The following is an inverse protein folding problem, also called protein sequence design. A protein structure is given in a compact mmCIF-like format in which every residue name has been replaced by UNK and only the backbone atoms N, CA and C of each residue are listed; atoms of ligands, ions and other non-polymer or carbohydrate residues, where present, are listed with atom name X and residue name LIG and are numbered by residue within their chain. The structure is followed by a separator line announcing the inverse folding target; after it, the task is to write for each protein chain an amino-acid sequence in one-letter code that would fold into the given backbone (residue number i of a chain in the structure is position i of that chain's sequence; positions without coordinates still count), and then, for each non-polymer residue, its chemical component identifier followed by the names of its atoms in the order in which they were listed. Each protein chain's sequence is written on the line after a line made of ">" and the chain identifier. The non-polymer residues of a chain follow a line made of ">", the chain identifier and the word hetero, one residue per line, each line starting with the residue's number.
data_IF_474251507388
#
_entry.id   IF_474251507388
#
_cell.length_a   1.000
_cell.length_b   1.000
_cell.length_c   1.000
_cell.angle_alpha   90.00
_cell.angle_beta   90.00
_cell.angle_gamma   90.00
#
_symmetry.space_group_name_H-M   'P 1'
#
loop_
_entity.id
_entity.type
_entity.pdbx_description
1 polymer ?
#
# COMPACT_ATOMS: atom_id res chain seq x y z
N UNK A 1 -13.70 19.78 0.45
CA UNK A 1 -12.68 18.37 0.09
C UNK A 1 -12.11 19.23 -1.10
N UNK A 2 -10.71 19.31 -1.08
CA UNK A 2 -10.09 20.03 -2.32
C UNK A 2 -10.35 21.64 -2.79
N UNK A 3 -11.42 21.87 -2.07
CA UNK A 3 -12.49 23.26 -2.18
C UNK A 3 -11.38 24.02 -2.23
N UNK A 4 -11.31 25.32 -3.21
CA UNK A 4 -10.58 26.52 -2.96
C UNK A 4 -10.85 27.23 -1.64
N UNK A 5 -9.95 27.42 -0.93
CA UNK A 5 -9.66 27.73 0.29
C UNK A 5 -9.12 29.33 0.39
N UNK A 6 -10.03 30.98 0.76
CA UNK A 6 -9.35 31.89 1.40
C UNK A 6 -8.44 31.98 2.02
N UNK A 7 -7.31 32.16 2.02
CA UNK A 7 -6.04 32.46 2.96
C UNK A 7 -6.40 34.43 3.34
N UNK A 8 -6.78 34.18 4.29
CA UNK A 8 -6.78 35.09 5.04
C UNK A 8 -4.51 36.14 5.41
N UNK A 9 -4.77 37.29 4.89
CA UNK A 9 -3.22 37.84 5.11
C UNK A 9 -3.21 38.60 6.19
N UNK A 10 -2.31 37.76 7.59
CA UNK A 10 -2.25 38.58 8.72
C UNK A 10 -1.19 39.83 8.40
N UNK A 11 -0.84 40.34 7.68
CA UNK A 11 0.15 41.46 7.09
C UNK A 11 -0.50 42.93 6.65
N UNK A 12 -0.69 43.67 7.73
CA UNK A 12 -1.37 45.20 7.31
C UNK A 12 -1.27 45.68 6.14
N UNK A 13 0.02 45.42 5.39
CA UNK A 13 0.14 45.77 4.32
C UNK A 13 0.04 45.84 2.98
N UNK A 14 -0.50 44.26 3.49
CA UNK A 14 -1.60 43.39 1.89
C UNK A 14 -2.77 43.50 2.49
N UNK A 15 -3.79 43.87 3.17
CA UNK A 15 -5.15 43.93 3.95
C UNK A 15 -5.76 43.97 2.66
N UNK A 16 -5.54 44.89 1.26
CA UNK A 16 -6.21 44.65 0.19
C UNK A 16 -6.22 43.77 -0.57
N UNK A 17 -5.46 42.50 -0.38
CA UNK A 17 -4.98 41.68 -1.28
C UNK A 17 -5.67 40.58 -1.23
N UNK A 18 -6.23 39.70 -1.36
CA UNK A 18 -6.98 38.85 -1.72
C UNK A 18 -5.96 37.13 -2.05
N UNK A 19 -6.30 36.12 -1.10
CA UNK A 19 -5.00 35.36 -1.69
C UNK A 19 -6.04 33.60 -1.55
N UNK A 20 -5.95 32.38 -2.33
CA UNK A 20 -6.90 30.95 -2.65
C UNK A 20 -5.88 30.15 -2.55
N UNK A 21 -6.36 29.28 -1.66
CA UNK A 21 -5.39 27.92 -1.87
C UNK A 21 -5.89 27.14 -2.56
N UNK A 22 -5.20 26.31 -4.02
CA UNK A 22 -6.37 25.51 -4.56
C UNK A 22 -5.29 24.00 -4.63
N UNK A 23 -6.28 23.54 -5.67
CA UNK A 23 -5.49 22.08 -5.30
C UNK A 23 -5.47 21.42 -6.52
N UNK A 24 -4.63 20.80 -7.89
CA UNK A 24 -4.65 21.01 -8.81
C UNK A 24 -3.84 19.21 -9.11
N UNK A 25 -4.21 18.55 -9.77
CA UNK A 25 -3.85 17.31 -10.53
C UNK A 25 -2.36 17.21 -10.55
N UNK A 26 -1.10 16.27 -9.99
CA UNK A 26 -0.08 16.41 -10.76
C UNK A 26 -0.22 16.15 -12.40
N UNK A 27 -1.06 14.78 -12.84
CA UNK A 27 -1.14 15.21 -14.10
C UNK A 27 -0.98 13.23 -14.67
N UNK A 28 -0.25 12.60 -14.64
CA UNK A 28 0.33 11.24 -15.13
C UNK A 28 0.91 10.80 -13.77
N UNK A 29 -0.20 9.87 -12.75
CA UNK A 29 1.04 9.28 -12.24
C UNK A 29 1.05 7.56 -12.43
N UNK A 30 2.33 6.96 -12.27
CA UNK A 30 2.96 6.35 -12.28
C UNK A 30 3.08 5.29 -11.16
N UNK A 31 1.84 4.35 -11.04
CA UNK A 31 1.90 2.84 -10.14
C UNK A 31 2.42 2.03 -10.27
N UNK A 32 3.60 1.22 -9.16
CA UNK A 32 4.36 0.21 -9.52
C UNK A 32 3.76 -0.81 -8.31
N UNK A 33 2.99 -1.59 -8.15
CA UNK A 33 2.54 -2.53 -7.57
C UNK A 33 2.82 -3.61 -7.31
N UNK A 34 2.74 -4.11 -5.81
CA UNK A 34 2.99 -5.57 -5.58
C UNK A 34 2.56 -6.88 -5.35
N UNK A 35 2.83 -8.04 -5.28
CA UNK A 35 2.42 -9.06 -5.47
C UNK A 35 1.04 -9.64 -4.76
N UNK A 36 1.75 -9.16 -3.40
CA UNK A 36 1.20 -9.63 -1.90
C UNK A 36 -0.66 -9.26 -1.82
N UNK A 37 -0.91 -7.74 -2.48
CA UNK A 37 -2.42 -7.83 -2.07
C UNK A 37 -2.63 -7.53 -3.68
N UNK A 38 -3.03 -8.06 -4.51
CA UNK A 38 -2.57 -7.81 -6.52
C UNK A 38 -3.34 -6.96 -6.69
N UNK A 39 -4.80 -6.85 -5.82
CA UNK A 39 -5.46 -5.93 -6.38
C UNK A 39 -6.08 -4.99 -5.30
N UNK A 40 -6.34 -5.46 -3.66
CA UNK A 40 -6.18 -4.29 -2.85
C UNK A 40 -5.39 -2.23 -3.33
N UNK A 41 -4.04 -3.19 -2.89
CA UNK A 41 -3.19 -2.62 -2.82
C UNK A 41 -3.17 -1.22 -3.63
N UNK A 42 -3.33 -1.75 -5.21
CA UNK A 42 -3.35 -0.73 -6.45
C UNK A 42 -4.36 0.10 -6.69
N UNK A 43 -5.81 -0.44 -6.23
CA UNK A 43 -6.62 0.37 -6.31
C UNK A 43 -7.07 1.09 -5.20
N UNK A 44 -6.44 0.78 -4.09
CA UNK A 44 -6.45 1.55 -3.22
C UNK A 44 -5.41 2.95 -3.33
N UNK A 45 -4.38 2.91 -4.57
CA UNK A 45 -3.70 4.08 -4.93
C UNK A 45 -4.12 4.59 -6.04
N UNK A 46 -5.14 4.29 -7.31
CA UNK A 46 -5.45 4.53 -8.49
C UNK A 46 -6.94 4.99 -8.41
N UNK A 47 -7.89 4.60 -7.76
CA UNK A 47 -9.00 5.35 -7.27
C UNK A 47 -8.66 6.75 -7.00
N UNK A 48 -7.87 7.35 -5.60
CA UNK A 48 -8.08 8.36 -5.21
C UNK A 48 -7.12 9.46 -5.99
N UNK A 49 -6.06 8.69 -6.89
CA UNK A 49 -5.39 9.32 -7.88
C UNK A 49 -6.24 10.15 -9.07
N UNK A 50 -7.12 8.93 -9.74
CA UNK A 50 -8.54 9.70 -10.46
C UNK A 50 -9.26 10.28 -10.21
N UNK A 51 -9.85 10.52 -8.70
CA UNK A 51 -10.77 11.05 -8.44
C UNK A 51 -10.52 12.50 -8.21
N UNK A 52 -8.67 12.97 -7.51
CA UNK A 52 -7.78 13.69 -7.33
C UNK A 52 -7.68 14.23 -8.70
N UNK A 53 -8.67 13.67 -10.00
CA UNK A 53 -8.04 13.81 -11.50
C UNK A 53 -6.42 13.80 -12.01
N UNK A 54 -6.35 12.51 -12.08
CA UNK A 54 -4.78 12.40 -12.02
C UNK A 54 -5.15 10.99 -13.54
N UNK A 55 -4.50 11.17 -14.65
CA UNK A 55 -4.36 10.02 -15.11
C UNK A 55 -3.42 8.50 -14.56
N UNK A 56 -3.19 7.53 -14.77
CA UNK A 56 -2.23 6.55 -14.15
C UNK A 56 -2.34 5.54 -14.82
N UNK A 57 -0.95 5.05 -15.40
CA UNK A 57 -0.14 4.24 -15.66
C UNK A 57 -0.14 2.94 -14.56
N UNK A 58 -0.27 1.87 -14.31
CA UNK A 58 -0.18 0.92 -13.37
C UNK A 58 0.55 -0.04 -14.30
N UNK A 59 1.63 -0.74 -13.21
CA UNK A 59 2.89 -2.00 -13.22
C UNK A 59 2.21 -2.73 -12.03
N UNK A 60 1.26 -3.77 -12.82
CA UNK A 60 1.33 -4.89 -11.52
C UNK A 60 2.61 -5.61 -11.16
N UNK A 61 2.64 -6.68 -10.05
CA UNK A 61 3.85 -7.20 -10.08
C UNK A 61 3.85 -8.66 -11.24
N UNK A 62 4.27 -9.02 -11.93
CA UNK A 62 4.69 -10.15 -12.51
C UNK A 62 4.28 -11.36 -12.10
N UNK A 63 4.47 -11.88 -10.52
CA UNK A 63 3.88 -12.78 -10.12
C UNK A 63 2.04 -13.22 -9.70
N UNK A 64 1.68 -11.48 -10.36
CA UNK A 64 0.54 -11.75 -10.09
C UNK A 64 -0.38 -11.42 -11.57
N UNK A 65 -0.24 -11.42 -12.65
CA UNK A 65 -0.53 -10.92 -13.78
C UNK A 65 -2.06 -11.08 -14.14
N UNK A 66 -2.70 -12.21 -13.87
CA UNK A 66 -4.47 -12.12 -14.02
C UNK A 66 -4.91 -10.94 -13.03
N UNK A 67 -4.54 -10.78 -12.04
CA UNK A 67 -4.80 -9.61 -11.33
C UNK A 67 -4.94 -8.37 -11.83
N UNK A 68 -3.78 -8.54 -12.82
CA UNK A 68 -3.41 -6.74 -13.18
C UNK A 68 -4.34 -6.67 -14.72
N UNK A 69 -4.93 -7.83 -14.81
CA UNK A 69 -5.62 -7.77 -16.11
C UNK A 69 -7.29 -7.76 -15.70
N UNK A 70 -7.83 -8.12 -14.78
CA UNK A 70 -8.95 -7.81 -13.62
C UNK A 70 -9.07 -6.57 -13.55
N UNK A 71 -7.82 -5.94 -12.63
CA UNK A 71 -8.16 -4.44 -12.89
C UNK A 71 -8.38 -3.81 -14.10
N UNK A 72 -7.37 -3.69 -15.57
CA UNK A 72 -7.68 -3.73 -16.63
C UNK A 72 -9.73 -3.47 -16.89
N UNK A 73 -9.97 -4.90 -16.70
CA UNK A 73 -11.26 -5.21 -17.12
C UNK A 73 -12.34 -4.57 -16.25
N UNK A 74 -11.90 -4.55 -14.82
CA UNK A 74 -12.71 -3.43 -14.03
C UNK A 74 -12.90 -1.90 -14.40
N UNK A 75 -11.55 -1.08 -14.74
CA UNK A 75 -11.41 0.36 -15.25
C UNK A 75 -12.63 0.54 -16.55
N UNK A 76 -12.07 -0.39 -17.29
CA UNK A 76 -12.97 -0.71 -18.56
C UNK A 76 -14.32 -0.70 -18.20
N UNK A 77 -15.18 -1.45 -17.48
CA UNK A 77 -16.43 -1.78 -17.44
C UNK A 77 -17.21 -0.62 -16.30
N UNK A 78 -16.50 -0.04 -15.82
CA UNK A 78 -16.83 0.95 -15.00
C UNK A 78 -17.34 2.01 -15.68
N UNK A 79 -16.80 1.90 -17.29
CA UNK A 79 -16.95 3.41 -18.18
C UNK A 79 -16.21 4.27 -17.96
N UNK A 80 -14.58 4.33 -17.36
CA UNK A 80 -14.05 5.59 -17.00
C UNK A 80 -13.49 6.04 -18.85
N UNK A 81 -12.61 7.46 -19.40
CA UNK A 81 -12.18 7.27 -20.30
C UNK A 81 -11.42 6.73 -20.73
N UNK A 82 -11.37 6.51 -21.89
CA UNK A 82 -10.22 5.87 -22.56
C UNK A 82 -8.50 6.01 -22.40
N UNK A 83 -7.86 5.38 -22.00
CA UNK A 83 -6.92 5.74 -21.11
C UNK A 83 -6.35 6.55 -20.48
N UNK A 84 -7.48 6.66 -19.53
CA UNK A 84 -7.45 7.15 -18.46
C UNK A 84 -6.62 6.90 -16.95
N UNK A 85 -7.33 5.19 -17.47
CA UNK A 85 -6.24 4.23 -16.61
C UNK A 85 -5.55 3.60 -17.49
N UNK A 86 -4.08 2.72 -17.83
CA UNK A 86 -3.48 1.95 -18.42
C UNK A 86 -2.81 0.71 -17.59
N UNK A 87 -3.08 -0.27 -17.77
CA UNK A 87 -2.36 -1.00 -17.16
C UNK A 87 -1.67 -2.07 -18.16
N UNK A 88 -0.13 -1.85 -17.90
CA UNK A 88 1.65 -2.04 -18.40
C UNK A 88 1.45 -3.46 -17.15
N UNK A 89 2.02 -4.64 -18.08
CA UNK A 89 2.49 -5.80 -17.79
C UNK A 89 4.25 -6.33 -18.11
N UNK A 90 4.99 -6.71 -17.10
CA UNK A 90 6.68 -7.20 -17.38
C UNK A 90 7.17 -6.73 -15.83
N UNK A 91 8.18 -7.11 -15.73
CA UNK A 91 9.19 -7.38 -14.96
C UNK A 91 9.52 -6.12 -14.35
N UNK A 92 10.68 -5.91 -13.67
CA UNK A 92 11.53 -4.65 -13.03
C UNK A 92 11.92 -3.73 -14.18
N UNK A 93 12.30 -4.14 -15.32
CA UNK A 93 13.07 -3.65 -16.37
C UNK A 93 11.41 -2.63 -16.57
N UNK A 94 10.37 -2.79 -16.73
CA UNK A 94 9.53 -2.09 -17.06
C UNK A 94 8.62 -1.00 -16.53
N UNK A 95 9.14 -1.63 -15.06
CA UNK A 95 8.89 -0.47 -14.08
C UNK A 95 10.04 0.58 -13.93
N UNK A 96 11.31 0.50 -14.27
CA UNK A 96 12.15 1.18 -14.73
C UNK A 96 11.75 2.05 -15.83
N UNK A 97 11.56 1.48 -17.09
CA UNK A 97 11.23 1.97 -17.91
C UNK A 97 9.93 2.95 -17.81
N UNK A 98 8.92 3.01 -16.98
CA UNK A 98 7.74 3.38 -16.42
C UNK A 98 8.03 5.16 -16.16
N UNK A 99 9.67 4.69 -15.02
CA UNK A 99 9.92 6.35 -14.79
C UNK A 99 10.51 6.91 -15.70
N UNK A 100 11.92 6.09 -16.31
CA UNK A 100 12.24 7.11 -17.47
C UNK A 100 10.95 7.76 -18.41
N UNK A 101 10.44 7.48 -18.89
CA UNK A 101 9.32 8.00 -19.57
C UNK A 101 8.86 9.49 -19.05
N UNK A 102 8.67 9.41 -17.94
CA UNK A 102 8.90 10.68 -17.35
C UNK A 102 7.42 11.39 -16.82
N UNK A 103 6.64 9.88 -15.72
CA UNK A 103 5.38 10.51 -15.24
C UNK A 103 5.43 11.74 -14.12
N UNK A 104 4.13 12.55 -13.97
CA UNK A 104 4.26 13.34 -12.95
C UNK A 104 4.24 13.28 -11.55
N UNK A 105 4.13 12.37 -11.11
CA UNK A 105 4.48 11.18 -9.97
C UNK A 105 4.61 9.74 -10.00
N UNK A 106 5.34 9.11 -8.99
CA UNK A 106 4.96 7.68 -8.45
C UNK A 106 4.79 7.12 -7.40
N UNK A 107 4.03 6.32 -7.23
CA UNK A 107 3.78 5.25 -6.19
C UNK A 107 4.19 4.19 -6.56
N UNK A 108 5.06 4.09 -5.78
CA UNK A 108 6.12 2.36 -5.67
C UNK A 108 5.61 1.43 -4.29
N UNK A 109 5.25 0.25 -4.73
CA UNK A 109 5.10 -0.15 -3.05
C UNK A 109 5.53 -1.73 -3.33
N UNK A 110 6.63 -1.89 -2.25
CA UNK A 110 7.45 -3.40 -2.24
C UNK A 110 8.89 -3.28 -1.42
N UNK A 111 9.61 -4.01 -2.18
CA UNK A 111 10.64 -3.97 -1.20
C UNK A 111 11.73 -2.85 -0.58
N UNK A 112 12.48 -2.78 0.40
CA UNK A 112 13.18 -1.67 0.43
C UNK A 112 14.37 -1.17 -0.43
N UNK A 113 14.96 -2.52 -0.55
CA UNK A 113 16.21 -2.50 -1.88
C UNK A 113 15.40 -1.91 -3.41
N UNK A 114 14.43 -2.14 -3.67
CA UNK A 114 13.84 -2.02 -4.87
C UNK A 114 13.20 -0.40 -4.77
N UNK A 115 12.79 -0.08 -3.45
CA UNK A 115 12.47 1.06 -3.46
C UNK A 115 13.45 2.36 -3.29
N UNK A 116 14.60 2.18 -2.86
CA UNK A 116 15.82 2.87 -2.73
C UNK A 116 15.97 3.01 -4.57
N UNK A 117 16.05 2.11 -4.71
CA UNK A 117 16.44 2.13 -6.63
C UNK A 117 15.47 3.07 -7.41
N UNK A 118 14.12 3.17 -7.15
CA UNK A 118 12.94 4.30 -7.80
C UNK A 118 13.17 5.09 -6.76
N UNK A 119 13.31 5.47 -5.88
CA UNK A 119 13.57 6.67 -5.55
C UNK A 119 14.77 7.68 -6.26
N UNK A 120 16.09 6.86 -6.57
CA UNK A 120 17.05 7.38 -6.78
C UNK A 120 16.43 7.45 -8.75
N UNK A 121 16.23 6.60 -9.28
CA UNK A 121 15.50 7.14 -10.38
C UNK A 121 14.70 8.19 -10.64
N UNK A 122 14.01 8.66 -9.59
CA UNK A 122 12.98 9.40 -9.60
C UNK A 122 13.39 10.94 -9.17
N UNK A 123 14.34 10.44 -8.50
CA UNK A 123 15.10 12.19 -8.09
C UNK A 123 16.35 12.51 -9.24
N UNK A 124 16.64 11.77 -9.72
CA UNK A 124 17.50 12.06 -11.07
C UNK A 124 16.78 12.87 -12.65
N UNK A 125 15.05 12.76 -11.90
CA UNK A 125 14.46 13.50 -13.07
C UNK A 125 13.33 14.75 -12.15
N UNK A 126 13.09 14.57 -10.44
CA UNK A 126 12.77 15.34 -9.98
C UNK A 126 11.29 15.06 -9.79
N UNK A 127 10.98 13.51 -10.38
CA UNK A 127 9.67 13.06 -9.78
C UNK A 127 9.35 13.02 -8.49
N UNK A 128 8.11 13.37 -7.91
CA UNK A 128 7.55 13.29 -6.74
C UNK A 128 7.66 11.68 -6.48
N UNK A 129 7.90 11.15 -5.65
CA UNK A 129 7.69 9.76 -5.28
C UNK A 129 7.23 9.64 -3.94
N UNK A 130 6.27 8.83 -3.96
CA UNK A 130 5.61 7.84 -2.44
C UNK A 130 6.25 6.42 -2.39
N UNK A 131 6.49 5.92 -1.45
CA UNK A 131 7.13 4.60 -1.28
C UNK A 131 6.66 4.11 0.14
N UNK A 132 5.70 3.29 -0.38
CA UNK A 132 5.45 1.94 0.97
C UNK A 132 6.42 0.75 0.99
N UNK A 133 7.12 0.61 2.11
CA UNK A 133 8.08 -0.07 1.64
C UNK A 133 8.52 -1.11 2.91
N UNK A 134 8.94 -2.42 2.97
CA UNK A 134 8.94 -3.77 3.94
C UNK A 134 9.00 -3.15 5.20
N UNK A 135 8.69 -2.88 6.46
CA UNK A 135 8.45 -3.17 7.72
C UNK A 135 9.22 -4.38 8.72
N UNK A 136 9.32 -4.16 10.14
CA UNK A 136 9.56 -5.20 10.76
C UNK A 136 8.72 -5.04 11.82
N UNK A 137 7.23 -5.20 11.96
CA UNK A 137 6.30 -4.89 12.90
C UNK A 137 6.63 -5.28 14.55
N UNK A 138 6.23 -4.97 15.52
CA UNK A 138 6.22 -4.63 16.68
C UNK A 138 4.72 -5.24 17.69
N UNK A 139 4.72 -6.00 18.49
CA UNK A 139 3.76 -6.03 19.15
C UNK A 139 4.20 -5.92 20.71
N UNK A 140 3.89 -5.17 21.42
CA UNK A 140 3.70 -5.00 22.65
C UNK A 140 2.72 -5.11 23.65
N UNK A 141 3.07 -6.47 24.70
CA UNK A 141 2.14 -7.49 25.04
C UNK A 141 2.73 -6.69 26.55
N UNK A 142 1.65 -6.37 27.75
CA UNK A 142 2.12 -5.60 28.71
C UNK A 142 1.40 -6.33 29.76
N UNK A 143 1.61 -6.27 31.14
CA UNK A 143 1.56 -7.62 32.26
C UNK A 143 0.38 -7.35 32.34
N UNK A 144 -0.61 -5.85 31.94
CA UNK A 144 -1.88 -5.96 32.31
C UNK A 144 -2.76 -6.33 31.41
N UNK A 145 -2.63 -6.30 30.09
CA UNK A 145 -3.03 -6.67 28.87
C UNK A 145 -3.97 -8.09 29.02
N UNK A 146 -4.96 -7.68 28.06
CA UNK A 146 -5.80 -8.93 28.03
C UNK A 146 -4.87 -10.09 27.12
N UNK A 147 -4.60 -11.14 27.65
CA UNK A 147 -3.73 -12.12 26.90
C UNK A 147 -4.97 -13.65 25.86
N UNK A 148 -5.74 -13.17 25.96
CA UNK A 148 -6.66 -13.49 24.91
C UNK A 148 -7.10 -13.11 23.57
N UNK A 149 -7.13 -12.10 23.65
CA UNK A 149 -7.66 -11.03 23.08
C UNK A 149 -5.94 -10.44 21.86
N UNK A 150 -5.17 -10.35 23.40
CA UNK A 150 -3.62 -10.28 22.27
C UNK A 150 -2.91 -11.22 21.67
N UNK A 151 -3.31 -12.97 22.25
CA UNK A 151 -2.96 -13.91 21.64
C UNK A 151 -3.39 -14.11 20.57
N UNK A 152 -4.78 -13.85 19.79
CA UNK A 152 -5.79 -14.02 18.73
C UNK A 152 -5.21 -12.71 18.09
N UNK A 153 -4.96 -11.62 18.22
CA UNK A 153 -4.24 -10.93 17.26
C UNK A 153 -2.61 -10.76 16.84
N UNK A 154 -2.04 -11.65 17.68
CA UNK A 154 -0.67 -11.85 17.31
C UNK A 154 -0.86 -13.61 16.22
N UNK A 155 -1.96 -14.13 17.03
CA UNK A 155 -1.84 -15.31 15.67
C UNK A 155 -2.33 -14.72 14.33
N UNK A 156 -3.40 -13.83 14.42
CA UNK A 156 -3.90 -13.11 13.08
C UNK A 156 -3.29 -12.30 12.44
N UNK A 157 -2.24 -11.03 13.30
CA UNK A 157 -1.36 -10.53 12.61
C UNK A 157 -0.08 -11.25 12.23
N UNK A 158 0.48 -12.36 12.58
CA UNK A 158 1.18 -12.50 12.30
C UNK A 158 0.74 -13.78 10.96
N UNK A 159 -0.03 -14.08 11.04
CA UNK A 159 -0.55 -15.88 10.12
C UNK A 159 -1.68 -15.31 8.92
N UNK A 160 -2.07 -14.15 8.70
CA UNK A 160 -2.80 -13.29 7.63
C UNK A 160 -2.03 -13.32 6.76
N UNK A 161 -2.44 -13.71 5.75
CA UNK A 161 -2.00 -13.98 4.13
C UNK A 161 -0.34 -15.08 4.37
N UNK A 162 -0.52 -15.93 5.11
CA UNK A 162 0.47 -16.49 5.19
C UNK A 162 2.04 -15.60 6.08
N UNK A 163 1.69 -14.88 6.69
CA UNK A 163 2.39 -13.48 7.14
C UNK A 163 2.94 -12.66 6.10
N UNK A 164 2.48 -12.79 5.22
CA UNK A 164 3.00 -12.30 3.23
C UNK A 164 2.50 -10.53 3.20
N UNK A 165 2.09 -10.12 4.15
CA UNK A 165 1.38 -9.08 4.61
C UNK A 165 3.09 -7.76 5.03
N UNK A 166 2.77 -6.69 4.23
CA UNK A 166 3.99 -5.52 4.84
C UNK A 166 3.49 -5.15 6.54
N UNK A 167 2.27 -5.07 7.45
CA UNK A 167 1.90 -4.97 8.18
C UNK A 167 1.67 -6.20 9.08
N UNK A 168 2.68 -7.53 8.75
CA UNK A 168 2.76 -8.57 9.45
C UNK A 168 3.20 -8.04 10.61
N UNK A 169 2.74 -8.83 11.87
CA UNK A 169 3.41 -8.70 13.19
C UNK A 169 4.85 -9.65 13.29
N UNK A 170 5.38 -9.28 13.37
CA UNK A 170 7.57 -9.92 12.68
C UNK A 170 7.95 -10.00 14.66
N UNK A 171 7.71 -9.14 15.40
CA UNK A 171 8.41 -9.71 16.63
C UNK A 171 7.18 -9.19 17.55
N UNK A 172 7.40 -9.99 18.88
CA UNK A 172 6.47 -10.05 19.35
C UNK A 172 7.12 -9.49 21.09
N UNK A 173 7.19 -8.63 21.53
CA UNK A 173 7.50 -8.31 23.32
C UNK A 173 6.78 -8.59 24.49
N UNK A 174 6.87 -9.02 24.95
CA UNK A 174 5.95 -9.68 26.00
C UNK A 174 6.35 -9.40 27.60
N UNK A 175 6.19 -8.44 28.70
CA UNK A 175 6.60 -8.71 30.02
C UNK A 175 6.65 -10.22 30.39
N UNK A 176 7.65 -10.28 31.31
CA UNK A 176 7.90 -11.52 32.31
C UNK A 176 6.97 -12.39 32.71
N UNK A 177 6.65 -11.63 33.48
CA UNK A 177 4.92 -11.88 34.40
C UNK A 177 4.24 -12.74 33.27
N UNK A 178 3.69 -12.62 32.45
CA UNK A 178 2.54 -13.03 31.60
C UNK A 178 3.40 -14.05 29.66
N UNK A 179 4.49 -13.79 29.99
CA UNK A 179 5.26 -14.16 28.69
C UNK A 179 4.93 -15.82 28.39
N UNK A 180 4.62 -16.86 29.45
CA UNK A 180 4.81 -18.12 29.69
C UNK A 180 3.36 -18.51 28.70
N UNK A 181 2.16 -17.68 29.73
CA UNK A 181 0.94 -18.43 29.62
C UNK A 181 0.58 -17.48 27.87
N UNK A 182 1.11 -16.53 27.70
CA UNK A 182 1.07 -15.80 26.23
C UNK A 182 1.41 -16.50 25.64
N UNK A 183 2.81 -17.26 25.18
CA UNK A 183 3.15 -18.26 24.34
C UNK A 183 2.61 -19.27 24.02
N UNK A 184 2.10 -20.05 25.21
CA UNK A 184 1.08 -21.17 25.56
C UNK A 184 -0.19 -20.94 24.42
N UNK A 185 -0.78 -19.61 24.58
CA UNK A 185 -1.94 -19.25 24.32
C UNK A 185 -2.12 -19.08 22.50
N UNK A 186 -0.72 -18.05 22.27
CA UNK A 186 -0.53 -18.48 20.87
C UNK A 186 -0.18 -19.67 20.03
N UNK A 187 0.63 -20.43 20.07
CA UNK A 187 0.78 -21.66 19.93
C UNK A 187 -0.72 -22.67 19.98
N UNK A 188 -1.67 -22.55 21.11
CA UNK A 188 -2.82 -23.47 21.23
C UNK A 188 -3.21 -22.54 19.64
N UNK A 189 -3.72 -21.23 19.63
CA UNK A 189 -4.47 -20.56 18.26
C UNK A 189 -3.56 -21.31 17.41
N UNK A 190 -2.35 -21.29 17.12
CA UNK A 190 -1.60 -21.34 15.56
C UNK A 190 -1.70 -22.83 15.64
N UNK A 191 -2.05 -23.58 16.12
CA UNK A 191 -2.08 -25.16 15.62
C UNK A 191 -3.42 -25.25 15.55
N UNK A 192 -4.52 -24.52 15.57
CA UNK A 192 -6.16 -24.40 14.88
C UNK A 192 -5.90 -23.90 13.33
N UNK A 193 -4.70 -23.49 12.80
CA UNK A 193 -5.14 -22.80 11.54
C UNK A 193 -4.90 -24.13 10.22
N UNK A 194 -5.34 -24.36 9.73
CA UNK A 194 -5.97 -24.88 8.62
C UNK A 194 -4.87 -24.64 7.16
N UNK A 195 -4.19 -25.52 7.07
CA UNK A 195 -3.12 -25.31 6.61
C UNK A 195 -3.21 -26.06 4.46
N UNK A 196 -3.95 -25.34 3.55
CA UNK A 196 -4.25 -25.95 2.40
C UNK A 196 -4.20 -25.33 1.13
N UNK A 197 -4.51 -25.61 0.10
CA UNK A 197 -4.83 -25.02 -1.33
C UNK A 197 -5.67 -24.43 -0.66
N UNK A 198 -5.41 -22.61 -1.36
CA UNK A 198 -6.27 -21.69 -1.33
C UNK A 198 -7.64 -21.81 -2.31
N UNK A 199 -7.81 -22.60 -3.01
CA UNK A 199 -8.93 -22.99 -3.69
C UNK A 199 -9.97 -23.71 -2.66
N UNK A 200 -9.56 -24.47 -0.99
CA UNK A 200 -10.40 -24.91 -0.61
C UNK A 200 -11.29 -23.54 0.67
N UNK A 201 -12.14 -23.66 0.95
CA UNK A 201 -13.24 -22.66 1.55
C UNK A 201 -12.68 -22.92 3.22
N UNK A 202 -11.85 -23.78 3.27
CA UNK A 202 -11.72 -24.06 4.61
C UNK A 202 -9.90 -23.80 5.00
N UNK A 203 -9.46 -23.73 4.12
CA UNK A 203 -8.13 -23.11 4.22
C UNK A 203 -7.87 -21.67 5.11
N UNK A 204 -7.37 -21.67 5.79
CA UNK A 204 -6.64 -20.55 6.84
C UNK A 204 -5.57 -19.83 6.13
N UNK A 205 -4.52 -20.69 5.63
CA UNK A 205 -3.18 -20.65 5.12
C UNK A 205 -2.69 -21.06 4.37
N UNK A 206 -2.76 -20.44 3.16
CA UNK A 206 -2.24 -21.34 1.80
C UNK A 206 -0.72 -21.49 1.51
#
# INVERSE_FOLDING_TARGET
>A
MLLPEHVPHHNPAVKAKSGSLHYEPYGVIGVIAPWNYPVAIPLGQMIPAVVAGNAVVIKPSELTPWCGALVEELFSQAGFPVGLVQVIQGSGELGEALILAGPDKVIFTGSVATGRRVAEACARRLIPSVLELGGKDAMIVLADADLEVASSAAVWGSFTNCGQACLSVERIYVERPVAGRFSELCAAKARLLKLGPGSDPHTEVG
#
